data_IF_724102180553
#
_entry.id   IF_724102180553
#
_cell.length_a   1.000
_cell.length_b   1.000
_cell.length_c   1.000
_cell.angle_alpha   90.00
_cell.angle_beta   90.00
_cell.angle_gamma   90.00
#
_symmetry.space_group_name_H-M   'P 1'
#
loop_
_entity.id
_entity.type
_entity.pdbx_description
1 polymer ?
#
# COMPACT_ATOMS: atom_id res chain seq x y z
N UNK A 1 -7.23 3.37 -22.38
CA UNK A 1 -7.66 4.36 -21.74
C UNK A 1 -6.50 4.13 -20.58
N UNK A 2 -6.78 4.58 -18.87
CA UNK A 2 -5.52 4.57 -18.49
C UNK A 2 -5.81 2.69 -18.00
N UNK A 3 -6.51 2.38 -18.35
CA UNK A 3 -6.87 0.77 -18.25
C UNK A 3 -7.58 0.01 -19.59
N UNK A 4 -6.50 -1.14 -19.76
CA UNK A 4 -6.85 -1.45 -20.89
C UNK A 4 -6.53 -2.51 -20.57
N UNK A 5 -6.49 -4.09 -22.35
CA UNK A 5 -5.89 -5.53 -22.12
C UNK A 5 -4.68 -5.51 -22.43
N UNK A 6 -3.64 -4.68 -22.79
CA UNK A 6 -2.25 -4.21 -22.46
C UNK A 6 -1.95 -3.80 -21.04
N UNK A 7 -2.99 -3.15 -20.40
CA UNK A 7 -2.24 -2.59 -18.78
C UNK A 7 -3.52 -3.41 -18.02
N UNK A 8 -4.18 -4.09 -17.61
CA UNK A 8 -5.16 -4.48 -16.46
C UNK A 8 -4.99 -3.94 -15.28
N UNK A 9 -6.00 -3.78 -14.51
CA UNK A 9 -6.52 -3.38 -13.27
C UNK A 9 -5.13 -4.46 -12.07
N UNK A 10 -4.27 -3.80 -11.32
CA UNK A 10 -3.46 -4.77 -10.21
C UNK A 10 -4.15 -4.87 -8.80
N UNK A 11 -4.35 -3.39 -8.68
CA UNK A 11 -4.90 -2.55 -6.95
C UNK A 11 -5.30 -1.49 -7.27
N UNK A 12 -5.79 -1.38 -5.88
CA UNK A 12 -7.42 0.12 -5.70
C UNK A 12 -6.76 0.38 -4.33
N UNK A 13 -6.27 1.33 -3.95
CA UNK A 13 -6.42 2.03 -2.74
C UNK A 13 -7.91 2.71 -2.73
N UNK A 14 -8.66 2.09 -1.77
CA UNK A 14 -10.35 2.68 -2.02
C UNK A 14 -11.00 4.01 -1.44
N UNK A 15 -10.37 4.58 -0.35
CA UNK A 15 -10.58 5.40 0.43
C UNK A 15 -9.71 6.36 0.53
N UNK A 16 -9.15 6.64 -0.27
CA UNK A 16 -7.66 7.95 0.20
C UNK A 16 -6.52 6.77 0.56
N UNK A 17 -5.26 7.46 0.94
CA UNK A 17 -3.95 7.19 1.33
C UNK A 17 -3.70 6.19 2.38
N UNK A 18 -4.49 6.30 2.96
CA UNK A 18 -4.70 5.76 4.52
C UNK A 18 -5.42 4.87 4.71
N UNK A 19 -5.77 3.72 4.10
CA UNK A 19 -6.75 2.91 3.11
C UNK A 19 -6.10 1.42 2.81
N UNK A 20 -6.34 0.61 3.11
CA UNK A 20 -5.74 -0.92 2.92
C UNK A 20 -5.79 -1.10 1.50
N UNK A 21 -4.74 -1.21 0.70
CA UNK A 21 -5.26 -1.65 -0.95
C UNK A 21 -6.04 -2.88 -1.19
N UNK A 22 -6.79 -2.80 -1.83
CA UNK A 22 -7.89 -4.11 -2.64
C UNK A 22 -7.17 -4.56 -3.77
N UNK A 23 -7.56 -6.07 -4.13
CA UNK A 23 -6.90 -6.32 -5.46
C UNK A 23 -7.97 -7.14 -5.90
N UNK A 24 -8.18 -7.08 -7.65
CA UNK A 24 -8.88 -7.55 -8.67
C UNK A 24 -9.15 -9.58 -8.80
N UNK A 25 -8.13 -9.86 -8.50
CA UNK A 25 -7.88 -11.34 -8.69
C UNK A 25 -7.95 -12.09 -7.09
N UNK A 26 -8.35 -11.33 -5.89
CA UNK A 26 -8.76 -11.39 -4.58
C UNK A 26 -10.35 -11.79 -4.44
N UNK A 27 -10.68 -12.68 -4.11
CA UNK A 27 -12.51 -13.45 -4.31
C UNK A 27 -12.35 -13.04 -2.18
N UNK A 28 -14.08 -12.76 -2.80
CA UNK A 28 -14.46 -12.20 -1.26
C UNK A 28 -14.52 -13.48 -0.58
N UNK A 29 -14.64 -13.95 0.62
CA UNK A 29 -14.69 -15.55 1.40
C UNK A 29 -15.72 -15.26 2.61
N UNK A 30 -17.40 -15.12 2.23
CA UNK A 30 -18.14 -14.84 3.05
C UNK A 30 -19.39 -15.80 3.09
N UNK A 31 -19.02 -17.07 2.93
CA UNK A 31 -20.16 -18.16 3.10
C UNK A 31 -20.81 -18.21 3.83
N UNK A 32 -21.40 -17.43 5.01
CA UNK A 32 -22.18 -17.51 5.81
C UNK A 32 -22.97 -16.20 5.79
N UNK A 33 -24.66 -16.75 5.69
CA UNK A 33 -25.63 -16.05 5.16
C UNK A 33 -25.89 -14.68 6.11
N UNK A 34 -25.54 -14.77 7.01
CA UNK A 34 -25.34 -14.06 8.34
C UNK A 34 -24.19 -12.77 7.75
N UNK A 35 -22.87 -13.12 7.16
CA UNK A 35 -21.83 -12.21 6.86
C UNK A 35 -22.58 -11.21 5.92
N UNK A 36 -21.48 -10.22 6.27
CA UNK A 36 -22.09 -8.72 5.74
C UNK A 36 -21.92 -8.68 4.31
N UNK A 37 -20.74 -9.80 3.84
CA UNK A 37 -20.18 -9.72 2.52
C UNK A 37 -20.71 -11.04 1.67
N UNK A 38 -21.90 -11.73 2.13
CA UNK A 38 -22.74 -12.76 1.73
C UNK A 38 -22.80 -12.92 0.07
N UNK A 39 -23.65 -11.75 -0.56
CA UNK A 39 -23.83 -11.03 -1.54
C UNK A 39 -23.00 -11.50 -2.47
N UNK A 40 -21.50 -10.88 -2.00
CA UNK A 40 -20.66 -10.86 -2.92
C UNK A 40 -19.44 -11.89 -2.81
N UNK A 41 -19.45 -12.74 -1.70
CA UNK A 41 -19.29 -14.38 -2.17
C UNK A 41 -18.67 -15.05 -3.31
N UNK A 42 -17.69 -14.93 -3.36
CA UNK A 42 -17.16 -15.71 -4.66
C UNK A 42 -16.82 -14.31 -5.81
N UNK A 43 -17.06 -13.56 -5.66
CA UNK A 43 -16.91 -12.02 -6.39
C UNK A 43 -15.28 -11.64 -6.15
N UNK A 44 -15.27 -10.95 -7.06
CA UNK A 44 -13.88 -10.19 -6.58
C UNK A 44 -13.97 -8.53 -5.55
N UNK A 45 -13.14 -8.75 -4.77
CA UNK A 45 -12.98 -7.93 -4.00
C UNK A 45 -13.14 -5.91 -4.34
N UNK A 46 -12.78 -5.80 -5.56
CA UNK A 46 -13.57 -4.56 -6.27
C UNK A 46 -14.74 -4.69 -6.82
N UNK A 47 -15.68 -5.60 -6.80
CA UNK A 47 -16.99 -5.17 -7.11
C UNK A 47 -18.20 -5.08 -6.04
N UNK A 48 -17.35 -5.24 -4.52
CA UNK A 48 -17.94 -4.87 -3.67
C UNK A 48 -18.10 -3.46 -3.62
N UNK A 49 -19.83 -3.02 -3.25
CA UNK A 49 -19.97 -1.73 -3.61
C UNK A 49 -19.03 -0.74 -2.21
N UNK A 50 -18.98 0.59 -2.55
CA UNK A 50 -18.24 1.12 -1.57
C UNK A 50 -19.12 1.80 -0.70
N UNK A 51 -18.85 1.18 0.12
CA UNK A 51 -19.46 1.75 1.82
C UNK A 51 -18.90 1.07 2.96
N UNK A 52 -19.28 1.84 4.11
CA UNK A 52 -18.90 1.79 5.45
C UNK A 52 -18.25 0.65 6.03
N UNK A 53 -19.46 -0.54 5.84
CA UNK A 53 -19.51 -2.09 6.39
C UNK A 53 -18.88 -2.62 5.58
N UNK A 54 -19.40 -2.57 4.39
CA UNK A 54 -18.54 -3.60 3.14
C UNK A 54 -17.15 -3.64 3.59
N UNK A 55 -16.54 -2.44 3.43
CA UNK A 55 -15.36 -1.95 3.04
C UNK A 55 -14.34 -2.35 4.58
N UNK A 56 -15.25 -1.88 5.57
CA UNK A 56 -14.76 -2.66 7.09
C UNK A 56 -14.07 -4.18 6.67
N UNK A 57 -15.67 -5.20 5.82
CA UNK A 57 -15.66 -6.20 6.82
C UNK A 57 -14.64 -6.76 5.37
N UNK A 58 -14.00 -6.43 4.66
CA UNK A 58 -12.77 -6.26 3.65
C UNK A 58 -11.69 -5.71 4.46
N UNK A 59 -11.65 -5.38 5.41
CA UNK A 59 -10.35 -5.65 5.75
C UNK A 59 -9.73 -3.87 5.43
N UNK A 60 -10.51 -3.11 4.73
CA UNK A 60 -10.23 -2.15 4.04
C UNK A 60 -11.11 -0.98 5.18
N UNK A 61 -11.38 0.52 4.36
CA UNK A 61 -12.01 1.22 4.83
C UNK A 61 -12.36 2.47 4.24
N UNK A 62 -13.51 2.79 4.04
CA UNK A 62 -14.29 4.17 2.96
C UNK A 62 -13.35 5.13 2.56
N UNK A 63 -12.99 5.91 3.83
CA UNK A 63 -12.38 6.88 4.69
C UNK A 63 -12.79 8.11 3.53
N UNK A 64 -11.98 8.65 2.64
CA UNK A 64 -12.36 9.60 1.82
C UNK A 64 -13.21 9.55 0.41
N UNK A 65 -13.49 8.44 0.03
CA UNK A 65 -13.82 8.13 -1.20
C UNK A 65 -13.04 8.38 -2.16
N UNK A 66 -11.53 8.58 -1.84
CA UNK A 66 -10.77 8.71 -2.55
C UNK A 66 -9.89 7.95 -3.26
N UNK A 67 -10.22 7.14 -4.50
CA UNK A 67 -9.77 5.88 -5.13
C UNK A 67 -8.96 6.02 -5.93
N UNK A 68 -7.73 5.31 -5.32
CA UNK A 68 -6.13 5.29 -6.66
C UNK A 68 -6.41 4.47 -7.13
N UNK A 69 -5.90 4.16 -8.16
CA UNK A 69 -6.62 2.62 -9.29
C UNK A 69 -5.21 3.01 -10.12
N UNK A 70 -4.49 1.81 -9.89
CA UNK A 70 -3.02 1.24 -10.38
C UNK A 70 -3.37 -0.09 -11.33
N UNK A 71 -3.04 0.20 -12.75
CA UNK A 71 -2.41 -0.88 -13.42
C UNK A 71 -1.24 -1.68 -12.89
N UNK A 72 -0.77 -2.91 -14.16
CA UNK A 72 0.23 -4.03 -13.77
C UNK A 72 1.69 -3.21 -14.38
N UNK A 73 1.77 -2.12 -14.39
CA UNK A 73 3.00 -1.57 -14.74
C UNK A 73 3.51 -0.85 -13.37
N UNK A 74 2.66 -0.71 -12.17
CA UNK A 74 3.25 -0.10 -10.98
C UNK A 74 4.09 -1.03 -10.18
N UNK A 75 4.85 -0.63 -9.52
CA UNK A 75 5.66 -1.63 -8.79
C UNK A 75 4.89 -1.41 -7.04
N UNK A 76 4.23 -1.90 -6.47
CA UNK A 76 3.63 -2.00 -5.17
C UNK A 76 4.57 -1.48 -4.06
N UNK A 77 6.12 -1.99 -3.81
CA UNK A 77 6.85 -1.89 -3.06
C UNK A 77 7.58 0.16 -3.28
N UNK A 78 7.47 0.16 -4.47
CA UNK A 78 7.69 1.97 -5.06
C UNK A 78 6.09 2.77 -4.21
N UNK A 79 5.37 2.54 -4.53
CA UNK A 79 4.11 2.57 -4.41
C UNK A 79 4.33 2.69 -2.62
N UNK A 80 4.22 1.86 -1.69
CA UNK A 80 4.41 1.72 -0.33
C UNK A 80 5.24 2.84 0.04
N UNK A 81 6.64 3.37 -0.63
CA UNK A 81 7.80 3.44 -0.34
C UNK A 81 7.32 5.35 -0.68
N UNK A 82 6.71 6.14 -2.03
CA UNK A 82 6.32 6.92 -1.55
C UNK A 82 5.21 7.79 -0.87
N UNK A 83 3.99 6.30 -0.75
CA UNK A 83 3.15 6.88 0.64
C UNK A 83 3.89 7.20 2.17
N UNK A 84 4.55 6.15 2.25
CA UNK A 84 5.62 6.46 3.37
C UNK A 84 6.44 7.86 3.77
N UNK A 85 7.04 8.66 2.50
CA UNK A 85 7.65 9.79 2.08
C UNK A 85 6.84 10.93 2.63
N UNK A 86 5.41 10.52 1.99
CA UNK A 86 4.83 11.30 2.45
C UNK A 86 3.99 11.15 3.67
N UNK A 87 3.74 10.21 4.61
CA UNK A 87 3.54 10.32 5.99
C UNK A 87 4.70 10.73 6.52
N UNK A 88 5.73 10.39 6.69
CA UNK A 88 7.14 10.77 6.96
C UNK A 88 7.06 12.79 6.76
N UNK A 89 6.77 13.47 5.81
CA UNK A 89 7.09 14.21 5.26
C UNK A 89 5.77 15.32 6.45
N UNK A 90 4.36 14.75 6.23
CA UNK A 90 3.38 15.25 6.98
C UNK A 90 3.15 14.97 8.40
N UNK A 91 3.79 14.03 8.85
CA UNK A 91 4.11 13.88 10.52
C UNK A 91 4.23 15.05 11.14
N UNK A 92 3.45 15.52 11.99
CA UNK A 92 3.71 16.78 13.13
C UNK A 92 4.70 16.97 14.21
N UNK A 93 5.05 15.43 14.39
CA UNK A 93 6.27 15.15 15.28
C UNK A 93 5.79 14.79 16.73
N UNK A 94 4.68 14.98 17.25
CA UNK A 94 4.66 14.89 19.05
C UNK A 94 4.83 14.03 19.70
N UNK A 95 3.88 12.84 18.90
CA UNK A 95 3.96 11.59 19.59
C UNK A 95 5.12 10.75 19.18
N UNK A 96 6.07 10.04 19.82
CA UNK A 96 7.63 9.30 19.24
C UNK A 96 7.30 8.42 18.67
N UNK A 97 6.08 7.27 18.43
CA UNK A 97 6.16 6.41 17.95
C UNK A 97 5.49 6.98 16.21
N UNK A 98 4.74 7.67 16.23
CA UNK A 98 4.64 8.43 14.84
C UNK A 98 5.82 9.14 14.06
N UNK A 99 6.04 10.63 15.04
CA UNK A 99 7.34 10.76 14.87
C UNK A 99 8.84 10.03 13.94
N UNK A 100 9.26 8.87 15.07
CA UNK A 100 10.64 8.14 14.76
C UNK A 100 10.14 6.94 13.90
N UNK A 101 8.71 6.31 13.90
CA UNK A 101 8.06 5.44 13.26
C UNK A 101 8.11 5.41 11.62
N UNK A 102 7.58 6.57 11.52
CA UNK A 102 7.22 7.08 10.40
C UNK A 102 9.11 7.40 9.05
N UNK A 103 9.77 7.88 10.03
CA UNK A 103 10.98 8.20 9.21
C UNK A 103 11.69 6.49 9.03
N UNK A 104 11.70 5.73 10.23
CA UNK A 104 12.32 4.18 10.01
C UNK A 104 11.74 3.51 9.30
N UNK A 105 10.12 3.44 8.61
CA UNK A 105 9.49 3.14 7.71
C UNK A 105 10.26 3.49 6.11
N UNK A 106 10.32 4.73 6.22
CA UNK A 106 11.40 5.33 5.03
C UNK A 106 12.81 5.06 4.89
N UNK A 107 13.33 4.41 5.99
CA UNK A 107 14.76 4.33 5.54
C UNK A 107 14.78 2.70 5.50
N UNK A 108 13.58 2.07 5.96
CA UNK A 108 14.08 0.27 5.82
C UNK A 108 13.25 0.16 4.11
N UNK A 109 12.22 1.05 3.76
CA UNK A 109 11.79 1.08 2.19
C UNK A 109 12.83 1.53 1.27
N UNK A 110 13.42 2.63 1.70
CA UNK A 110 14.66 2.99 0.60
C UNK A 110 15.66 1.84 0.14
N UNK A 111 16.28 1.30 1.61
CA UNK A 111 17.14 -0.03 1.65
C UNK A 111 16.81 -1.18 0.59
N UNK A 112 15.63 -1.30 0.98
CA UNK A 112 14.59 -2.17 -0.01
C UNK A 112 14.69 -2.19 -1.56
N UNK A 113 14.48 -0.83 -1.68
CA UNK A 113 14.28 -0.58 -3.15
C UNK A 113 15.84 -0.27 -3.74
N UNK A 114 16.69 0.14 -2.57
CA UNK A 114 17.89 0.62 -3.27
C UNK A 114 18.38 -1.06 -3.60
N UNK A 115 18.03 -2.20 -3.29
CA UNK A 115 18.47 -3.82 -3.26
C UNK A 115 19.34 -4.04 -2.25
N UNK A 116 19.37 -3.11 -0.67
CA UNK A 116 20.29 -3.59 0.04
C UNK A 116 19.42 -4.01 1.39
N UNK A 117 18.35 -4.23 1.23
CA UNK A 117 17.20 -4.63 2.01
C UNK A 117 17.70 -6.27 2.59
N UNK A 118 16.74 -6.80 3.50
CA UNK A 118 16.85 -8.14 3.20
C UNK A 118 15.24 -9.05 3.63
N UNK A 119 14.82 -10.33 3.61
CA UNK A 119 13.51 -10.22 3.66
C UNK A 119 13.31 -9.92 5.34
N UNK A 120 13.92 -10.04 6.49
CA UNK A 120 13.85 -10.16 7.78
C UNK A 120 13.66 -8.27 7.77
N UNK A 121 14.07 -7.41 6.82
CA UNK A 121 13.45 -6.28 6.92
C UNK A 121 11.97 -5.76 6.78
N UNK A 122 11.27 -7.09 5.91
CA UNK A 122 9.86 -6.80 5.53
C UNK A 122 9.13 -7.22 6.87
N UNK A 123 9.78 -8.25 7.78
CA UNK A 123 8.88 -8.19 9.32
C UNK A 123 9.09 -7.21 9.95
N UNK A 124 10.40 -6.81 9.86
CA UNK A 124 10.67 -5.68 10.40
C UNK A 124 9.12 -4.18 10.57
N UNK A 125 8.98 -4.05 9.02
CA UNK A 125 7.87 -3.09 8.55
C UNK A 125 6.95 -3.51 9.33
N UNK A 126 6.34 -4.63 9.51
CA UNK A 126 5.40 -4.92 10.25
C UNK A 126 5.22 -4.77 11.20
N UNK A 127 6.51 -4.87 12.26
CA UNK A 127 6.83 -5.09 13.54
C UNK A 127 6.46 -3.40 13.81
N UNK A 128 7.28 -2.65 12.89
CA UNK A 128 7.28 -1.03 13.09
C UNK A 128 5.75 -0.39 13.27
N UNK A 129 5.58 -1.53 12.02
CA UNK A 129 3.42 -0.51 11.99
C UNK A 129 2.60 -0.98 13.12
N UNK A 130 3.08 -2.39 13.81
CA UNK A 130 2.56 -2.47 15.06
C UNK A 130 2.98 -2.06 16.16
N UNK A 131 3.97 -1.81 16.62
CA UNK A 131 4.36 -0.25 17.65
C UNK A 131 4.01 1.03 17.38
N UNK A 132 3.46 1.46 16.16
CA UNK A 132 3.02 2.69 15.93
C UNK A 132 1.31 2.42 16.24
N UNK A 133 0.38 1.30 15.62
CA UNK A 133 -0.58 1.92 15.77
C UNK A 133 -1.03 1.71 17.64
N UNK A 134 -2.25 2.48 18.01
CA UNK A 134 -2.89 2.60 19.49
C UNK A 134 -1.57 3.25 19.96
N UNK A 135 -0.32 3.68 20.17
CA UNK A 135 0.32 4.31 20.77
C UNK A 135 0.66 5.51 20.38
N UNK A 136 -0.06 6.46 19.97
CA UNK A 136 -0.52 7.63 19.16
C UNK A 136 -1.61 8.61 19.71
N UNK A 137 -1.09 9.76 19.23
CA UNK A 137 -1.74 11.17 19.98
C UNK A 137 -3.43 11.52 18.71
N UNK A 138 -3.41 11.09 17.84
CA UNK A 138 -4.27 11.15 16.79
C UNK A 138 -3.76 10.22 15.74
N UNK A 139 -5.23 9.62 14.83
CA UNK A 139 -5.06 8.43 13.82
C UNK A 139 -4.04 8.76 13.04
N UNK A 140 -3.17 9.58 12.58
CA UNK A 140 -2.30 10.11 11.32
C UNK A 140 -1.65 8.48 11.55
N UNK A 141 -0.95 7.82 12.74
CA UNK A 141 0.02 6.99 12.62
C UNK A 141 -0.83 5.53 12.22
N UNK A 142 -1.94 5.40 13.01
CA UNK A 142 -2.96 4.19 12.14
C UNK A 142 -3.17 4.40 10.54
N UNK A 143 -3.39 5.24 10.40
CA UNK A 143 -3.30 6.27 8.74
C UNK A 143 -2.36 5.54 8.02
N UNK A 144 -0.92 5.38 8.75
CA UNK A 144 0.27 5.37 7.99
C UNK A 144 0.69 3.60 7.86
N UNK A 145 0.07 3.17 8.55
CA UNK A 145 0.69 1.70 9.39
C UNK A 145 -0.69 0.93 8.35
N UNK A 146 -1.51 0.97 8.88
CA UNK A 146 -2.83 0.61 7.72
C UNK A 146 -2.45 0.25 6.69
N UNK A 147 -2.40 1.37 5.69
CA UNK A 147 -1.85 1.33 4.12
C UNK A 147 -0.57 0.20 3.98
N UNK A 148 0.57 0.66 4.73
CA UNK A 148 1.68 -0.27 4.82
C UNK A 148 1.37 -1.73 4.34
N UNK A 149 0.74 -1.83 5.88
CA UNK A 149 0.39 -3.35 6.19
C UNK A 149 -0.65 -4.26 5.37
N UNK A 150 -1.07 -3.24 4.59
CA UNK A 150 -1.79 -3.64 3.26
C UNK A 150 -1.30 -4.38 2.09
N UNK A 151 -0.73 -3.11 2.08
CA UNK A 151 0.36 -3.52 0.95
C UNK A 151 1.06 -4.73 0.69
N UNK A 152 2.13 -5.10 2.06
CA UNK A 152 2.52 -6.10 2.43
C UNK A 152 2.00 -7.26 2.47
N UNK A 153 0.70 -7.13 3.13
CA UNK A 153 -0.51 -8.47 3.12
C UNK A 153 -0.38 -9.36 1.92
N UNK A 154 -1.32 -7.72 0.55
CA UNK A 154 -1.29 -8.21 -0.76
C UNK A 154 -0.51 -8.61 -1.68
N UNK A 155 0.70 -7.69 -1.95
CA UNK A 155 1.93 -7.94 -2.60
C UNK A 155 3.51 -8.62 -1.89
N UNK A 156 2.88 -8.88 -0.89
CA UNK A 156 4.47 -9.62 0.15
C UNK A 156 5.45 -10.14 -0.99
N UNK A 157 5.06 -11.15 -1.77
CA UNK A 157 5.90 -11.60 -3.27
C UNK A 157 7.03 -10.03 -3.61
N UNK A 158 6.20 -9.30 -4.04
CA UNK A 158 7.01 -7.81 -4.64
C UNK A 158 8.39 -7.40 -3.71
N UNK A 159 7.61 -7.15 -2.42
CA UNK A 159 8.69 -6.88 -1.22
C UNK A 159 9.60 -7.84 -0.82
N UNK A 160 9.39 -9.04 -0.91
CA UNK A 160 10.63 -10.11 -0.91
C UNK A 160 11.34 -10.33 -2.08
N UNK A 161 10.68 -10.17 -3.54
CA UNK A 161 11.98 -9.78 -4.53
C UNK A 161 12.97 -8.38 -4.38
N UNK A 162 12.22 -7.14 -4.23
CA UNK A 162 12.65 -6.53 -3.92
C UNK A 162 13.86 -5.97 -2.88
N UNK A 163 13.73 -6.97 -1.52
CA UNK A 163 14.48 -7.26 -0.74
C UNK A 163 15.92 -8.11 -0.98
N UNK A 164 15.80 -8.94 -2.29
CA UNK A 164 16.95 -9.47 -2.92
C UNK A 164 17.66 -8.85 -4.01
N UNK A 165 17.16 -8.05 -4.95
CA UNK A 165 17.59 -7.41 -5.82
C UNK A 165 16.97 -5.75 -6.07
N UNK A 166 16.20 -4.95 -5.54
CA UNK A 166 15.89 -3.61 -5.50
C UNK A 166 14.43 -3.18 -6.31
N UNK A 167 14.11 -2.26 -6.33
CA UNK A 167 12.92 -1.85 -7.31
C UNK A 167 13.58 -2.47 -8.96
N UNK A 168 13.13 -3.43 -9.86
CA UNK A 168 13.11 -3.81 -10.96
C UNK A 168 12.38 -2.08 -11.75
N UNK A 169 12.76 -2.41 -12.72
CA UNK A 169 13.12 -0.95 -13.53
C UNK A 169 11.39 -0.99 -13.85
N UNK A 170 10.53 0.30 -13.23
CA UNK A 170 9.38 0.38 -13.55
C UNK A 170 9.03 1.46 -14.87
N UNK A 171 8.31 0.87 -15.23
CA UNK A 171 7.48 2.31 -16.63
C UNK A 171 7.64 3.48 -16.18
N UNK A 172 6.72 3.32 -14.83
CA UNK A 172 6.28 4.74 -13.91
C UNK A 172 7.74 5.30 -13.67
N UNK A 173 8.89 5.17 -13.36
CA UNK A 173 10.21 5.67 -13.36
C UNK A 173 10.65 6.14 -13.94
N UNK A 174 10.43 5.98 -15.51
CA UNK A 174 11.06 6.05 -16.51
C UNK A 174 9.98 7.22 -17.33
N UNK A 175 8.81 6.91 -17.26
CA UNK A 175 8.45 8.32 -17.81
C UNK A 175 8.08 9.26 -16.96
N UNK A 176 8.32 9.43 -15.63
CA UNK A 176 8.54 10.19 -14.70
C UNK A 176 9.78 11.06 -14.61
N UNK A 177 10.54 10.33 -14.86
CA UNK A 177 12.22 10.72 -15.27
C UNK A 177 11.91 11.63 -16.80
N UNK A 178 11.39 10.93 -17.78
CA UNK A 178 11.16 11.55 -19.19
C UNK A 178 10.43 12.93 -18.85
N UNK A 179 9.42 12.84 -17.88
CA UNK A 179 8.48 14.04 -17.96
C UNK A 179 9.63 15.26 -17.31
N UNK A 180 10.35 14.83 -15.88
CA UNK A 180 10.84 15.84 -15.30
C UNK A 180 12.52 16.42 -16.13
N UNK A 181 12.66 15.85 -17.28
CA UNK A 181 13.79 15.67 -18.11
C UNK A 181 15.21 15.07 -17.47
N UNK A 182 15.37 14.25 -16.53
CA UNK A 182 16.30 13.37 -15.51
C UNK A 182 16.39 12.26 -16.69
N UNK A 183 17.53 12.95 -17.89
CA UNK A 183 17.83 11.77 -18.27
C UNK A 183 18.66 10.62 -17.73
N UNK A 184 18.72 10.09 -18.15
CA UNK A 184 19.64 8.88 -17.64
C UNK A 184 20.65 9.08 -17.77
N UNK A 185 21.24 8.98 -15.72
CA UNK A 185 22.55 9.28 -15.67
C UNK A 185 23.18 7.65 -15.94
N UNK A 186 24.28 7.87 -16.91
CA UNK A 186 24.94 7.04 -17.75
C UNK A 186 25.94 6.05 -16.56
#
# INVERSE_FOLDING_TARGET
>A
GMLDDSRPLKAVIPGGSSTPVLRPDKMVHAPKEDHPLHEWHGKSEIDVPMGVDTYRALGTMLGTTCAIVMDDSVNMVEVARNLMKFYRHESCGQCTPCREGTGWLVDILDNLAAGRGKREDVDLLVDVCNNMMGNTICAFAEGTAMPLLGLIRQFHEEFFAAAKGGLRDTELGASVAALLGEGRAA
#
